data_IF_829640197731
#
_entry.id   IF_829640197731
#
_cell.length_a   1.000
_cell.length_b   1.000
_cell.length_c   1.000
_cell.angle_alpha   90.00
_cell.angle_beta   90.00
_cell.angle_gamma   90.00
#
_symmetry.space_group_name_H-M   'P 1'
#
loop_
_entity.id
_entity.type
_entity.pdbx_description
1 polymer ?
#
# COMPACT_ATOMS: atom_id res chain seq x y z
N UNK A 1 1.91 1.68 -20.80
CA UNK A 1 0.69 1.67 -19.84
C UNK A 1 -0.57 2.01 -20.87
N UNK A 2 -2.12 1.06 -20.38
CA UNK A 2 -3.19 1.00 -20.95
C UNK A 2 -3.72 2.53 -20.85
N UNK A 3 -4.40 3.38 -21.83
CA UNK A 3 -5.41 4.58 -21.64
C UNK A 3 -5.88 4.58 -20.65
N UNK A 4 -6.54 3.15 -20.20
CA UNK A 4 -7.79 3.05 -19.21
C UNK A 4 -7.60 2.98 -17.46
N UNK A 5 -6.14 2.97 -17.64
CA UNK A 5 -5.69 2.77 -15.90
C UNK A 5 -4.16 3.57 -16.21
N UNK A 6 -4.06 4.71 -15.10
CA UNK A 6 -3.15 5.10 -14.28
C UNK A 6 -2.65 5.20 -13.24
N UNK A 7 -1.98 5.65 -12.05
CA UNK A 7 -1.54 5.71 -11.32
C UNK A 7 -0.71 7.23 -11.28
N UNK A 8 -1.43 8.14 -9.68
CA UNK A 8 -0.90 9.57 -9.65
C UNK A 8 -0.66 9.64 -8.22
N UNK A 9 -0.31 10.87 -8.30
CA UNK A 9 0.02 11.20 -6.56
C UNK A 9 -1.55 12.04 -6.66
N UNK A 10 -2.03 11.81 -5.66
CA UNK A 10 -3.35 12.34 -4.65
C UNK A 10 -3.09 13.59 -4.67
N UNK A 11 -4.49 13.79 -4.86
CA UNK A 11 -4.68 15.67 -4.25
C UNK A 11 -5.74 15.71 -3.84
N UNK A 12 -5.94 17.08 -2.92
CA UNK A 12 -6.81 17.24 -1.79
C UNK A 12 -8.12 16.76 -2.08
N UNK A 13 -8.40 16.83 -3.60
CA UNK A 13 -10.10 16.32 -3.95
C UNK A 13 -10.20 15.07 -3.96
N UNK A 14 -9.05 14.31 -3.37
CA UNK A 14 -9.29 12.79 -3.41
C UNK A 14 -9.76 12.18 -2.12
N UNK A 15 -9.99 12.80 -1.36
CA UNK A 15 -10.18 11.90 0.23
C UNK A 15 -11.26 11.83 -0.06
N UNK A 16 -12.80 11.71 -0.75
CA UNK A 16 -13.71 11.13 -0.03
C UNK A 16 -13.34 9.37 -0.71
N UNK A 17 -12.84 9.60 -1.85
CA UNK A 17 -12.60 7.99 -2.51
C UNK A 17 -11.58 7.77 -1.95
N UNK A 18 -10.80 8.50 -1.41
CA UNK A 18 -9.67 7.52 -0.55
C UNK A 18 -9.83 7.13 0.79
N UNK A 19 -10.85 7.57 1.35
CA UNK A 19 -11.85 7.28 2.47
C UNK A 19 -12.30 6.34 2.21
N UNK A 20 -13.50 6.05 1.33
CA UNK A 20 -14.17 4.62 0.83
C UNK A 20 -13.49 3.41 0.82
N UNK A 21 -11.97 3.39 -0.16
CA UNK A 21 -11.11 2.67 -0.54
C UNK A 21 -10.43 2.31 0.76
N UNK A 22 -10.15 3.12 1.75
CA UNK A 22 -9.73 2.87 3.23
C UNK A 22 -10.97 1.76 3.80
N UNK A 23 -11.55 2.31 4.20
CA UNK A 23 -12.90 1.70 4.58
C UNK A 23 -13.16 0.01 4.59
N UNK A 24 -12.68 0.04 3.18
CA UNK A 24 -12.77 -1.36 2.28
C UNK A 24 -11.81 -2.48 2.73
N UNK A 25 -10.41 -1.48 2.41
CA UNK A 25 -9.51 -2.09 3.12
C UNK A 25 -9.41 -2.33 4.04
N UNK A 26 -9.67 -1.84 4.88
CA UNK A 26 -9.69 -2.51 6.62
C UNK A 26 -10.88 -3.10 6.94
N UNK A 27 -11.87 -3.21 5.94
CA UNK A 27 -12.99 -4.38 5.94
C UNK A 27 -11.91 -5.77 5.59
N UNK A 28 -11.64 -5.89 4.52
CA UNK A 28 -10.62 -6.96 3.80
C UNK A 28 -9.84 -7.69 5.16
N UNK A 29 -9.28 -6.81 5.87
CA UNK A 29 -7.76 -6.75 6.24
C UNK A 29 -8.58 -7.46 7.51
N UNK A 30 -9.61 -7.30 8.14
CA UNK A 30 -10.23 -7.97 9.06
C UNK A 30 -10.82 -9.68 9.27
N UNK A 31 -10.69 -10.04 7.89
CA UNK A 31 -10.94 -11.35 7.64
C UNK A 31 -9.87 -12.47 7.28
N UNK A 32 -8.82 -11.96 7.97
CA UNK A 32 -7.45 -12.71 7.47
C UNK A 32 -7.02 -13.17 9.12
N UNK A 33 -6.69 -14.29 8.88
CA UNK A 33 -5.77 -14.64 10.14
C UNK A 33 -5.10 -13.78 10.97
N UNK A 34 -5.27 -13.96 12.99
CA UNK A 34 -4.44 -13.14 13.30
C UNK A 34 -4.55 -11.61 12.77
N UNK A 35 -5.23 -11.17 12.17
CA UNK A 35 -5.31 -9.69 12.18
C UNK A 35 -5.68 -8.64 13.16
N UNK A 36 -6.09 -8.70 14.15
CA UNK A 36 -6.01 -8.30 15.33
C UNK A 36 -4.87 -7.74 15.75
N UNK A 37 -3.68 -8.81 15.49
CA UNK A 37 -2.27 -8.50 15.96
C UNK A 37 -1.54 -7.59 14.55
N UNK A 38 -2.19 -7.26 13.73
CA UNK A 38 -1.78 -6.49 12.11
C UNK A 38 -2.31 -5.66 13.24
N UNK A 39 -3.83 -4.95 13.54
CA UNK A 39 -4.53 -4.05 13.79
C UNK A 39 -3.66 -3.24 14.72
N UNK A 40 -3.18 -3.88 15.88
CA UNK A 40 -2.68 -3.70 17.24
C UNK A 40 -1.37 -2.82 17.08
N UNK A 41 -0.41 -3.35 16.54
CA UNK A 41 0.96 -3.12 16.01
C UNK A 41 1.27 -2.78 14.42
N UNK A 42 1.16 -2.76 13.32
CA UNK A 42 1.56 -2.16 12.31
C UNK A 42 0.17 -1.41 11.55
N UNK A 43 -0.97 -1.39 12.09
CA UNK A 43 -1.80 -0.73 11.13
C UNK A 43 -1.43 0.47 11.59
N UNK A 44 -1.68 1.99 10.70
CA UNK A 44 -1.89 3.38 11.08
C UNK A 44 -3.30 3.21 11.77
N UNK A 45 -3.14 3.97 13.15
CA UNK A 45 -3.56 4.54 14.03
C UNK A 45 -4.42 5.49 13.78
N UNK A 46 -4.30 6.07 13.15
CA UNK A 46 -4.85 7.53 13.50
C UNK A 46 -6.23 7.68 12.11
N UNK A 47 -7.07 8.47 12.21
CA UNK A 47 -8.44 8.79 11.32
C UNK A 47 -7.81 8.84 10.01
N UNK A 48 -8.38 8.31 8.79
CA UNK A 48 -8.20 8.46 7.44
C UNK A 48 -7.79 9.83 7.48
N UNK A 49 -8.83 10.80 7.45
CA UNK A 49 -8.39 12.26 7.31
C UNK A 49 -7.14 12.74 7.78
N UNK A 50 -6.36 12.19 9.01
CA UNK A 50 -5.56 12.51 9.64
C UNK A 50 -4.06 11.49 8.46
N UNK A 51 -4.83 10.73 8.42
CA UNK A 51 -3.96 9.81 7.49
C UNK A 51 -3.18 10.12 5.95
N UNK A 52 -4.79 10.67 5.55
CA UNK A 52 -4.47 11.59 4.25
C UNK A 52 -3.89 12.26 3.96
N UNK A 53 -4.13 13.56 4.99
CA UNK A 53 -3.19 14.93 5.63
C UNK A 53 -1.62 14.35 5.27
N UNK A 54 -1.16 13.68 6.22
CA UNK A 54 -0.28 13.47 6.88
C UNK A 54 0.83 12.78 5.27
N UNK A 55 -0.30 12.29 4.88
CA UNK A 55 1.13 11.43 3.43
C UNK A 55 0.48 12.33 2.16
N UNK A 56 0.22 13.28 2.52
CA UNK A 56 0.02 14.02 1.08
C UNK A 56 1.03 15.64 1.26
N UNK A 57 1.01 15.34 2.75
CA UNK A 57 1.70 16.73 3.24
C UNK A 57 3.38 16.60 3.68
N UNK A 58 3.87 15.21 3.50
CA UNK A 58 5.13 15.25 4.06
C UNK A 58 6.25 14.54 2.77
N UNK A 59 7.15 15.34 2.94
CA UNK A 59 8.15 15.50 1.94
C UNK A 59 8.71 13.56 1.52
N UNK A 60 8.81 12.62 2.98
CA UNK A 60 9.14 11.87 3.24
C UNK A 60 8.07 10.53 2.69
N UNK A 61 6.49 10.72 2.62
CA UNK A 61 5.30 9.87 2.11
C UNK A 61 4.92 10.26 0.70
N UNK A 62 4.09 9.40 0.49
CA UNK A 62 3.38 9.19 -0.63
C UNK A 62 2.14 8.87 -0.91
N UNK A 63 1.60 9.24 -0.99
CA UNK A 63 0.12 8.50 -1.75
C UNK A 63 -0.16 8.92 -2.95
N UNK A 64 -0.76 7.17 -3.30
CA UNK A 64 -0.98 7.07 -4.61
C UNK A 64 -2.14 6.57 -4.75
N UNK A 65 -3.23 7.26 -6.11
CA UNK A 65 -4.11 6.69 -6.33
C UNK A 65 -4.19 6.02 -7.79
N UNK A 66 -4.65 5.12 -7.94
CA UNK A 66 -4.86 4.28 -9.64
C UNK A 66 -6.53 4.04 -9.68
N UNK A 67 -6.28 4.96 -11.19
CA UNK A 67 -7.84 5.28 -11.62
C UNK A 67 -7.79 3.96 -12.89
N UNK A 68 -9.15 3.55 -12.92
CA UNK A 68 -9.58 2.32 -13.80
C UNK A 68 -10.47 3.57 -15.11
N UNK A 69 -10.25 3.69 -15.86
CA UNK A 69 -11.34 4.36 -16.77
C UNK A 69 -11.91 6.12 -16.23
N UNK A 70 -10.75 6.27 -15.22
CA UNK A 70 -11.06 8.28 -14.39
C UNK A 70 -11.63 8.08 -12.97
N UNK A 71 -11.77 6.14 -13.17
CA UNK A 71 -12.95 6.19 -11.58
C UNK A 71 -11.73 5.15 -10.29
N UNK A 72 -11.39 6.32 -9.52
CA UNK A 72 -10.29 5.79 -8.01
C UNK A 72 -10.51 4.44 -7.91
N UNK A 73 -10.07 3.21 -8.11
CA UNK A 73 -10.05 2.08 -7.77
C UNK A 73 -9.49 1.17 -7.09
N UNK A 74 -8.50 2.29 -5.89
CA UNK A 74 -7.13 1.54 -5.36
C UNK A 74 -6.06 2.96 -5.57
N UNK A 75 -5.26 2.85 -4.03
CA UNK A 75 -4.28 3.30 -3.48
C UNK A 75 -3.21 2.63 -2.59
N UNK A 76 -2.03 3.82 -2.66
CA UNK A 76 -0.84 3.22 -2.12
C UNK A 76 -0.35 4.19 -0.59
N UNK A 77 0.25 3.72 0.15
CA UNK A 77 0.88 4.65 1.07
C UNK A 77 1.77 4.03 1.44
N UNK A 78 3.07 5.12 1.18
CA UNK A 78 4.73 4.62 1.23
C UNK A 78 5.12 6.02 1.73
N UNK A 79 6.20 5.02 2.86
CA UNK A 79 7.11 6.12 3.38
C UNK A 79 8.58 5.64 3.83
N UNK A 80 9.58 6.80 3.27
CA UNK A 80 10.89 6.50 3.37
C UNK A 80 11.58 6.51 4.78
N UNK A 81 12.71 5.23 5.78
CA UNK A 81 13.06 5.81 6.27
C UNK A 81 14.82 4.83 6.16
N UNK A 82 14.85 4.51 7.23
CA UNK A 82 16.91 3.80 7.18
C UNK A 82 17.02 3.21 7.40
N UNK A 83 17.82 2.19 6.87
CA UNK A 83 18.17 0.80 7.18
C UNK A 83 19.79 1.32 6.88
N UNK A 84 19.96 1.59 8.73
CA UNK A 84 21.36 2.09 8.78
C UNK A 84 21.94 3.48 7.82
N UNK A 85 22.89 3.28 7.02
CA UNK A 85 22.70 4.92 6.16
C UNK A 85 22.06 5.14 4.84
N UNK A 86 21.32 4.00 4.78
CA UNK A 86 20.71 3.83 3.70
C UNK A 86 19.21 4.53 3.45
N UNK A 87 18.56 4.78 2.84
CA UNK A 87 17.47 5.40 2.30
C UNK A 87 16.30 4.30 2.06
N UNK A 88 15.48 3.66 2.63
CA UNK A 88 14.60 2.64 2.10
C UNK A 88 13.18 3.49 1.93
N UNK A 89 12.24 2.57 1.14
CA UNK A 89 10.65 2.68 1.21
C UNK A 89 10.31 1.81 1.97
N UNK A 90 8.95 1.73 2.61
CA UNK A 90 7.90 0.53 3.11
C UNK A 90 6.65 1.09 2.69
N UNK A 91 6.08 0.25 1.69
CA UNK A 91 4.85 0.72 1.82
C UNK A 91 4.57 -0.30 2.49
N UNK A 92 3.39 0.62 3.43
CA UNK A 92 2.55 0.96 4.36
C UNK A 92 1.34 0.15 4.08
N UNK A 93 0.37 0.27 3.03
CA UNK A 93 -1.12 0.08 3.04
C UNK A 93 -1.06 0.14 1.29
N UNK A 94 -1.90 -0.88 1.02
CA UNK A 94 -1.93 -0.88 -1.15
C UNK A 94 -3.04 -1.60 -0.52
N UNK A 95 -4.27 -1.01 -1.43
CA UNK A 95 -5.53 -1.79 -1.96
C UNK A 95 -5.87 -1.34 -2.66
N UNK A 96 -6.95 -2.82 -3.94
CA UNK A 96 -7.24 -2.13 -5.06
C UNK A 96 -8.49 -2.86 -5.11
N UNK A 97 -9.39 -2.27 -5.24
CA UNK A 97 -10.94 -3.24 -5.57
C UNK A 97 -11.02 -4.26 -6.04
N UNK A 98 -11.40 -5.07 -5.46
CA UNK A 98 -11.39 -6.64 -6.13
C UNK A 98 -11.96 -6.90 -7.46
N UNK A 99 -12.65 -6.17 -7.64
CA UNK A 99 -13.02 -6.70 -9.37
C UNK A 99 -12.06 -5.88 -10.51
N UNK A 100 -11.41 -4.95 -9.67
CA UNK A 100 -9.94 -4.15 -10.86
C UNK A 100 -8.65 -5.19 -10.45
N UNK A 101 -8.59 -6.20 -9.74
CA UNK A 101 -7.30 -7.00 -8.83
C UNK A 101 -6.33 -7.67 -10.32
N UNK A 102 -6.98 -8.11 -11.12
CA UNK A 102 -6.82 -9.11 -12.58
C UNK A 102 -6.79 -8.04 -13.69
N UNK A 103 -6.84 -6.84 -13.59
CA UNK A 103 -6.76 -6.20 -15.39
C UNK A 103 -4.83 -5.67 -14.71
N UNK A 104 -4.42 -5.75 -13.65
CA UNK A 104 -3.20 -5.27 -13.57
C UNK A 104 -3.11 -3.52 -13.21
N UNK A 105 -4.11 -2.95 -12.73
CA UNK A 105 -4.15 -1.59 -11.84
C UNK A 105 -2.67 -1.51 -11.41
N UNK A 106 -3.02 -2.62 -9.88
CA UNK A 106 -2.22 -2.41 -8.88
C UNK A 106 -0.26 -2.50 -9.18
N UNK A 107 0.02 -2.69 -10.36
CA UNK A 107 1.34 -3.48 -11.36
C UNK A 107 1.60 -1.38 -11.00
N UNK A 108 1.01 -0.71 -11.66
CA UNK A 108 0.99 0.92 -11.95
C UNK A 108 0.91 1.52 -10.83
N UNK A 109 0.16 1.44 -9.83
CA UNK A 109 0.68 1.82 -8.14
C UNK A 109 2.23 1.32 -7.93
N UNK A 110 2.14 0.33 -8.03
CA UNK A 110 4.02 -0.48 -7.61
C UNK A 110 5.13 0.39 -8.56
N UNK A 111 4.80 0.41 -9.99
CA UNK A 111 5.87 1.05 -10.61
C UNK A 111 5.89 2.46 -10.32
N UNK A 112 4.65 3.10 -10.10
CA UNK A 112 4.96 4.82 -9.60
C UNK A 112 6.20 5.03 -7.95
N UNK A 113 5.26 4.19 -7.20
CA UNK A 113 5.97 3.42 -6.21
C UNK A 113 7.90 3.55 -6.22
N UNK A 114 8.40 2.83 -7.16
CA UNK A 114 9.54 2.14 -7.76
C UNK A 114 10.20 3.65 -7.45
N UNK A 115 9.88 4.17 -8.79
CA UNK A 115 9.74 5.28 -9.49
C UNK A 115 10.37 6.62 -8.40
N UNK A 116 8.87 6.58 -7.82
CA UNK A 116 9.49 7.42 -6.75
C UNK A 116 10.42 7.41 -5.32
N UNK A 117 10.32 5.89 -5.24
CA UNK A 117 11.67 5.36 -4.13
C UNK A 117 13.04 6.07 -5.00
N UNK A 118 13.42 5.22 -5.96
CA UNK A 118 14.21 5.49 -6.64
C UNK A 118 14.81 6.87 -6.80
N UNK A 119 13.92 8.20 -7.18
CA UNK A 119 14.17 9.10 -7.25
C UNK A 119 14.45 10.05 -6.20
N UNK A 120 14.11 9.19 -5.15
CA UNK A 120 14.82 9.51 -3.31
C UNK A 120 16.04 8.50 -3.28
N UNK A 121 16.64 8.17 -3.85
CA UNK A 121 17.94 7.54 -3.46
C UNK A 121 17.96 6.24 -2.71
N UNK A 122 16.44 6.00 -2.73
CA UNK A 122 16.29 4.46 -1.56
C UNK A 122 17.03 3.84 -2.27
N UNK A 123 17.76 2.59 -1.51
CA UNK A 123 18.21 1.28 -2.04
C UNK A 123 17.02 0.00 -1.62
N UNK A 124 16.32 0.33 -1.01
CA UNK A 124 15.41 -1.49 -0.55
C UNK A 124 14.01 -0.53 -0.42
N UNK A 125 13.22 -1.65 -0.68
CA UNK A 125 11.98 -1.04 -1.03
C UNK A 125 11.13 -2.48 -0.08
N UNK A 126 10.57 -2.30 0.94
CA UNK A 126 10.02 -3.32 1.69
C UNK A 126 8.31 -3.40 1.50
N UNK A 127 7.54 -4.62 1.92
CA UNK A 127 6.07 -4.79 2.36
C UNK A 127 5.42 -5.67 3.28
N UNK A 128 4.75 -5.74 3.08
CA UNK A 128 3.95 -6.62 4.14
C UNK A 128 2.66 -7.22 3.59
N UNK A 129 2.06 -8.58 4.03
CA UNK A 129 1.30 -9.11 3.27
C UNK A 129 1.27 -9.85 4.07
N UNK A 130 -0.39 -10.29 4.67
CA UNK A 130 -1.41 -11.69 5.43
C UNK A 130 -1.31 -13.17 4.45
N UNK A 131 -0.39 -14.06 5.12
CA UNK A 131 -0.34 -15.50 4.94
C UNK A 131 -1.00 -15.76 4.03
N UNK A 132 -2.31 -15.40 4.40
CA UNK A 132 -3.39 -15.80 3.59
C UNK A 132 -3.67 -15.06 2.46
N UNK A 133 -3.23 -14.09 1.94
CA UNK A 133 -3.57 -13.19 0.79
C UNK A 133 -2.65 -13.26 -0.27
N UNK A 134 -3.17 -13.93 -1.03
CA UNK A 134 -2.19 -14.87 -2.09
C UNK A 134 -2.54 -13.92 -3.31
N UNK A 135 -3.40 -13.29 -3.28
CA UNK A 135 -2.74 -12.31 -4.37
C UNK A 135 -2.26 -11.24 -4.39
N UNK A 136 -1.97 -10.63 -2.94
CA UNK A 136 -0.79 -9.73 -2.70
C UNK A 136 0.31 -9.77 -2.48
N UNK A 137 0.88 -11.32 -2.34
CA UNK A 137 1.89 -12.44 -2.24
C UNK A 137 2.47 -12.69 -3.30
N UNK A 138 1.42 -12.66 -4.21
CA UNK A 138 1.73 -12.74 -5.82
C UNK A 138 2.15 -11.33 -6.83
N UNK A 139 1.65 -10.33 -6.17
CA UNK A 139 2.26 -8.84 -6.77
C UNK A 139 3.13 -8.72 -6.05
N UNK A 140 3.58 -9.03 -5.16
CA UNK A 140 5.33 -8.61 -4.76
C UNK A 140 6.15 -9.42 -5.19
N UNK A 141 6.01 -10.63 -5.60
CA UNK A 141 6.54 -11.78 -6.48
C UNK A 141 7.05 -11.00 -7.98
N UNK A 142 5.82 -10.74 -8.37
CA UNK A 142 6.03 -9.90 -9.88
C UNK A 142 6.83 -9.01 -9.98
N UNK A 143 7.30 -8.36 -8.55
CA UNK A 143 8.07 -7.14 -8.94
C UNK A 143 9.55 -7.62 -8.17
N UNK A 144 9.54 -8.96 -7.80
CA UNK A 144 10.70 -9.37 -7.22
C UNK A 144 11.19 -9.06 -5.23
N UNK A 145 9.92 -8.53 -5.01
CA UNK A 145 9.76 -8.44 -4.19
C UNK A 145 9.17 -9.59 -3.13
N UNK A 146 10.78 -9.98 -2.52
CA UNK A 146 10.40 -11.72 -1.94
C UNK A 146 10.41 -11.42 -0.32
N UNK A 147 9.55 -12.76 0.28
CA UNK A 147 9.54 -13.09 1.43
C UNK A 147 10.89 -13.24 2.43
N UNK A 148 11.46 -12.13 3.20
CA UNK A 148 13.00 -12.04 4.02
C UNK A 148 12.61 -12.32 5.21
N UNK A 149 11.70 -12.34 5.80
CA UNK A 149 11.13 -12.81 7.26
C UNK A 149 9.40 -13.11 7.51
N UNK A 150 9.40 -14.10 8.01
CA UNK A 150 8.30 -14.55 8.37
C UNK A 150 7.97 -14.60 9.69
N UNK A 151 7.01 -13.38 10.57
CA UNK A 151 6.25 -13.75 11.82
C UNK A 151 4.88 -14.64 11.85
N UNK A 152 5.13 -15.59 12.95
CA UNK A 152 4.45 -16.29 13.55
C UNK A 152 3.96 -16.13 14.85
N UNK A 153 2.58 -16.74 14.87
CA UNK A 153 1.52 -16.42 16.19
C UNK A 153 1.33 -17.23 16.43
N UNK A 154 0.70 -17.24 18.00
CA UNK A 154 -0.53 -18.06 18.23
C UNK A 154 -0.87 -17.46 19.61
N UNK A 155 -1.98 -17.51 19.26
CA UNK A 155 -2.94 -17.28 20.79
C UNK A 155 -3.25 -18.47 21.44
N UNK A 156 -2.77 -17.25 22.59
CA UNK A 156 -2.72 -18.42 24.26
C UNK A 156 -3.81 -18.54 24.76
N UNK A 157 -4.43 -19.83 25.61
CA UNK A 157 -5.30 -19.44 26.40
C UNK A 157 -5.25 -19.48 27.92
#
# INVERSE_FOLDING_TARGET
MSEFESARFAANSDYENFQQLFISSRSEADTYKAADIWFALEALEAPPLQIFSDYLESEDKLILIVEYNNVPVGFMLVHLFRINDDIAARVDEVFVHQDMREVGVGEHLMDAAINWAKGNEAKHILGRTFPGDRHMKNFYERFKITARLIEVSKKLD
#
